data_IF_483188637144
#
_entry.id   IF_483188637144
#
_cell.length_a   1.000
_cell.length_b   1.000
_cell.length_c   1.000
_cell.angle_alpha   90.00
_cell.angle_beta   90.00
_cell.angle_gamma   90.00
#
_symmetry.space_group_name_H-M   'P 1'
#
loop_
_entity.id
_entity.type
_entity.pdbx_description
1 polymer ?
#
# COMPACT_ATOMS: atom_id res chain seq x y z
N UNK A 1 20.09 -11.77 13.06
CA UNK A 1 20.22 -10.45 12.17
C UNK A 1 19.58 -10.04 10.85
N UNK A 2 19.19 -8.97 10.70
CA UNK A 2 18.11 -8.28 9.48
C UNK A 2 18.46 -8.51 8.58
N UNK A 3 17.55 -9.03 7.55
CA UNK A 3 17.59 -8.75 6.29
C UNK A 3 16.58 -8.00 5.62
N UNK A 4 17.36 -6.77 5.61
CA UNK A 4 16.66 -5.63 5.55
C UNK A 4 16.24 -5.48 4.02
N UNK A 5 17.32 -6.36 3.29
CA UNK A 5 16.68 -6.57 1.53
C UNK A 5 16.16 -7.70 1.14
N UNK A 6 14.86 -7.40 0.80
CA UNK A 6 14.33 -8.34 0.41
C UNK A 6 14.72 -9.74 -0.24
N UNK A 7 15.82 -10.62 0.37
CA UNK A 7 16.34 -11.83 -0.18
C UNK A 7 16.41 -12.83 0.70
N UNK A 8 16.01 -14.06 0.43
CA UNK A 8 16.37 -15.48 0.99
C UNK A 8 15.79 -15.46 2.33
N UNK A 9 14.80 -15.87 2.61
CA UNK A 9 14.66 -16.42 4.81
C UNK A 9 15.36 -17.57 4.48
N UNK A 10 16.02 -17.37 5.70
CA UNK A 10 16.76 -18.63 5.99
C UNK A 10 16.21 -19.46 6.28
N UNK A 11 16.33 -20.70 6.48
CA UNK A 11 15.45 -21.95 6.60
C UNK A 11 15.22 -21.63 8.35
N UNK A 12 16.75 -21.38 8.75
CA UNK A 12 17.19 -21.35 10.59
C UNK A 12 16.04 -20.25 11.18
N UNK A 13 15.54 -19.39 10.20
CA UNK A 13 14.55 -18.35 10.61
C UNK A 13 13.23 -18.45 10.52
N UNK A 14 12.85 -19.96 9.99
CA UNK A 14 11.71 -20.04 10.05
C UNK A 14 11.07 -20.45 11.84
N UNK A 15 10.13 -20.10 12.55
CA UNK A 15 9.92 -20.24 14.15
C UNK A 15 9.07 -21.91 13.71
N UNK A 16 9.72 -22.41 14.74
CA UNK A 16 9.28 -23.77 14.27
C UNK A 16 7.65 -24.23 14.67
N UNK A 17 6.53 -24.43 13.98
CA UNK A 17 5.37 -24.49 14.65
C UNK A 17 5.96 -26.35 14.64
N UNK A 18 5.12 -26.04 16.07
CA UNK A 18 5.18 -27.72 16.44
C UNK A 18 4.02 -28.34 16.38
N UNK A 19 3.92 -29.45 15.73
CA UNK A 19 2.84 -30.55 15.09
C UNK A 19 1.73 -30.28 14.26
N UNK A 20 2.18 -30.67 12.90
CA UNK A 20 1.46 -31.91 12.66
C UNK A 20 2.08 -32.29 11.00
N UNK A 21 2.57 -33.98 11.42
CA UNK A 21 2.05 -34.62 10.23
C UNK A 21 1.32 -35.22 9.71
N UNK A 22 0.95 -34.43 8.40
CA UNK A 22 0.41 -35.17 7.17
C UNK A 22 0.65 -35.07 5.79
N UNK A 23 1.18 -35.92 4.98
CA UNK A 23 1.52 -35.81 3.66
C UNK A 23 -0.20 -35.51 2.40
N UNK A 24 -0.87 -34.03 2.29
CA UNK A 24 -2.20 -34.11 1.89
C UNK A 24 -1.35 -32.29 0.84
N UNK A 25 -1.22 -32.65 -0.73
CA UNK A 25 -0.97 -31.88 -1.26
C UNK A 25 -2.45 -31.28 -1.47
N UNK A 26 -2.71 -29.53 -0.60
CA UNK A 26 -4.09 -28.74 -0.92
C UNK A 26 -3.57 -27.99 -1.71
N UNK A 27 -3.72 -28.06 -3.47
CA UNK A 27 -3.72 -26.71 -4.36
C UNK A 27 -4.15 -25.54 -4.11
N UNK A 28 -3.99 -24.87 -2.84
CA UNK A 28 -4.40 -23.33 -2.99
C UNK A 28 -4.41 -22.21 -4.50
N UNK A 29 -5.54 -22.84 -4.57
CA UNK A 29 -6.13 -21.59 -6.02
C UNK A 29 -5.60 -20.10 -6.25
N UNK A 30 -4.46 -19.85 -5.68
CA UNK A 30 -3.93 -18.18 -5.33
C UNK A 30 -2.60 -18.62 -5.33
N UNK A 31 -1.92 -18.21 -6.58
CA UNK A 31 -0.56 -18.25 -6.99
C UNK A 31 0.67 -18.03 -6.21
N UNK A 32 0.55 -19.00 -5.17
CA UNK A 32 2.42 -18.60 -4.50
C UNK A 32 3.21 -19.38 -5.41
N UNK A 33 4.06 -18.34 -6.52
CA UNK A 33 5.50 -18.48 -6.99
C UNK A 33 6.67 -19.11 -5.81
N UNK A 34 6.62 -20.64 -6.15
CA UNK A 34 7.37 -21.16 -5.33
C UNK A 34 8.61 -20.64 -4.92
N UNK A 35 9.00 -20.50 -3.70
CA UNK A 35 10.00 -20.08 -3.45
C UNK A 35 11.27 -19.98 -3.90
N UNK A 36 11.89 -19.27 -4.40
CA UNK A 36 13.15 -19.47 -4.84
C UNK A 36 14.52 -19.60 -4.16
N UNK A 37 15.37 -20.81 -4.06
CA UNK A 37 16.66 -21.08 -3.46
C UNK A 37 17.57 -19.87 -3.38
N UNK A 38 18.37 -19.60 -2.61
CA UNK A 38 19.27 -18.87 -2.32
C UNK A 38 20.23 -18.72 -3.38
N UNK A 39 20.50 -19.92 -4.19
CA UNK A 39 21.51 -20.08 -5.50
C UNK A 39 20.50 -19.52 -7.09
N UNK A 40 19.36 -20.14 -6.83
CA UNK A 40 18.35 -19.46 -7.80
C UNK A 40 17.93 -17.61 -8.21
N UNK A 41 17.85 -17.36 -6.85
CA UNK A 41 17.96 -15.89 -6.97
C UNK A 41 19.12 -15.11 -7.12
N UNK A 42 20.35 -15.89 -6.66
CA UNK A 42 21.81 -14.99 -7.18
C UNK A 42 22.31 -15.36 -9.07
N UNK A 43 21.84 -16.99 -9.19
CA UNK A 43 21.22 -16.50 -10.14
C UNK A 43 20.56 -15.77 -11.58
N UNK A 44 19.35 -15.60 -10.93
CA UNK A 44 18.30 -14.61 -11.60
C UNK A 44 18.95 -13.24 -11.38
N UNK A 45 19.58 -12.69 -10.78
CA UNK A 45 19.88 -11.33 -9.92
C UNK A 45 21.13 -11.21 -11.19
N UNK A 46 22.22 -12.42 -11.52
CA UNK A 46 23.14 -12.24 -12.56
C UNK A 46 22.55 -12.14 -13.84
N UNK A 47 21.87 -13.43 -14.10
CA UNK A 47 21.02 -13.06 -15.30
C UNK A 47 20.55 -11.62 -16.21
N UNK A 48 19.75 -11.03 -14.87
CA UNK A 48 19.52 -9.83 -15.16
C UNK A 48 20.31 -8.60 -14.88
N UNK A 49 21.36 -9.19 -14.24
CA UNK A 49 22.73 -7.83 -14.20
C UNK A 49 23.40 -8.45 -15.93
N UNK A 50 23.75 -9.67 -16.29
CA UNK A 50 23.77 -9.69 -17.87
C UNK A 50 23.36 -9.59 -19.08
N UNK A 51 21.93 -9.48 -19.28
CA UNK A 51 21.07 -9.17 -20.47
C UNK A 51 21.47 -7.15 -20.38
N UNK A 52 21.67 -6.64 -19.63
CA UNK A 52 21.82 -5.13 -19.24
C UNK A 52 23.13 -4.96 -19.83
N UNK A 53 23.91 -5.31 -19.25
CA UNK A 53 25.59 -5.17 -19.51
C UNK A 53 25.49 -6.36 -20.94
N UNK A 54 25.02 -7.20 -21.34
CA UNK A 54 25.44 -7.35 -22.84
C UNK A 54 24.21 -6.71 -23.92
N UNK A 55 23.52 -5.68 -23.67
CA UNK A 55 22.89 -5.27 -24.76
C UNK A 55 23.83 -4.52 -25.84
N UNK A 56 23.67 -5.03 -27.52
CA UNK A 56 24.41 -4.76 -27.88
C UNK A 56 24.09 -2.98 -28.28
N UNK A 57 25.38 -2.35 -27.98
CA UNK A 57 25.48 -0.84 -27.92
C UNK A 57 24.92 -0.06 -29.59
N UNK A 58 23.85 0.93 -29.33
CA UNK A 58 23.25 1.04 -30.17
C UNK A 58 24.28 1.51 -31.53
N UNK A 59 23.87 0.71 -32.86
CA UNK A 59 24.44 1.15 -34.02
C UNK A 59 24.98 2.80 -34.27
N UNK A 60 24.24 4.05 -33.66
CA UNK A 60 23.96 5.07 -33.80
C UNK A 60 23.66 6.08 -32.93
N UNK A 61 24.81 6.60 -32.10
CA UNK A 61 24.12 7.70 -30.68
C UNK A 61 22.81 8.44 -31.38
N UNK A 62 23.00 8.68 -32.64
CA UNK A 62 21.80 9.81 -33.27
C UNK A 62 20.47 9.03 -33.55
N UNK A 63 19.98 7.76 -33.11
CA UNK A 63 19.32 7.03 -33.38
C UNK A 63 18.60 6.79 -32.54
N UNK A 64 19.39 6.42 -31.33
CA UNK A 64 18.92 5.67 -29.92
C UNK A 64 17.16 6.79 -29.71
N UNK A 65 16.46 6.52 -29.32
CA UNK A 65 15.54 6.81 -28.36
C UNK A 65 16.15 7.68 -27.18
N UNK A 66 15.40 9.41 -27.55
CA UNK A 66 15.84 10.11 -26.41
C UNK A 66 14.06 10.14 -25.47
N UNK A 67 14.49 10.51 -24.39
CA UNK A 67 13.64 11.06 -22.92
C UNK A 67 12.44 12.29 -23.53
N UNK A 68 11.26 11.39 -23.69
CA UNK A 68 10.21 12.34 -23.82
C UNK A 68 9.90 14.01 -23.32
N UNK A 69 10.51 13.67 -22.29
CA UNK A 69 10.55 15.44 -21.47
C UNK A 69 11.69 16.45 -21.79
N UNK A 70 12.94 15.65 -21.99
CA UNK A 70 13.80 16.68 -21.83
C UNK A 70 14.50 16.25 -23.61
N UNK A 71 14.39 15.31 -24.38
CA UNK A 71 14.70 15.40 -25.58
C UNK A 71 16.23 15.31 -25.57
N UNK A 72 16.89 15.28 -24.57
CA UNK A 72 18.56 15.01 -24.33
C UNK A 72 19.22 13.85 -24.13
N UNK A 73 18.69 13.39 -23.07
CA UNK A 73 18.98 12.52 -22.61
C UNK A 73 18.80 10.98 -23.58
N UNK A 74 19.39 9.70 -23.55
CA UNK A 74 19.22 9.00 -24.12
C UNK A 74 19.22 7.43 -23.31
N UNK A 75 19.79 7.41 -22.13
CA UNK A 75 19.49 6.62 -21.12
C UNK A 75 18.33 6.95 -19.99
N UNK A 76 17.40 6.07 -20.06
CA UNK A 76 15.75 6.26 -19.58
C UNK A 76 16.30 5.69 -17.99
N UNK A 77 15.42 5.93 -17.43
CA UNK A 77 14.99 5.34 -15.85
C UNK A 77 14.44 3.68 -15.71
N UNK A 78 15.36 2.53 -15.58
CA UNK A 78 15.02 1.29 -15.42
C UNK A 78 13.63 1.12 -15.40
N UNK A 79 13.38 1.30 -14.12
CA UNK A 79 12.09 0.74 -13.92
C UNK A 79 10.85 1.36 -14.57
N UNK A 80 10.87 2.88 -15.04
CA UNK A 80 9.89 3.69 -15.86
C UNK A 80 10.01 3.06 -16.82
N UNK A 81 11.00 2.66 -17.99
CA UNK A 81 11.60 2.49 -18.95
C UNK A 81 10.61 0.82 -19.11
N UNK A 82 11.40 0.01 -18.27
CA UNK A 82 10.84 -1.82 -18.43
C UNK A 82 9.86 -2.17 -17.64
N UNK A 83 9.26 -1.78 -16.68
CA UNK A 83 8.28 -1.81 -15.99
C UNK A 83 6.98 -1.40 -16.33
N UNK A 84 7.07 0.31 -16.38
CA UNK A 84 5.73 1.21 -17.22
C UNK A 84 5.90 1.63 -18.21
N UNK A 85 6.91 1.13 -18.88
CA UNK A 85 6.74 1.53 -20.65
C UNK A 85 7.21 2.90 -20.66
N UNK A 86 7.57 3.92 -20.13
CA UNK A 86 7.40 5.13 -20.16
C UNK A 86 9.28 5.74 -20.68
N UNK A 87 9.61 6.16 -21.93
CA UNK A 87 11.00 6.72 -22.38
C UNK A 87 11.49 8.26 -21.40
N UNK A 88 11.26 7.86 -19.75
CA UNK A 88 11.64 8.86 -18.85
C UNK A 88 13.40 8.76 -18.61
N UNK A 89 14.21 9.68 -18.39
CA UNK A 89 15.26 9.43 -17.44
C UNK A 89 14.97 9.93 -16.44
N UNK A 90 16.19 9.34 -15.37
CA UNK A 90 16.37 9.28 -14.11
C UNK A 90 16.03 10.75 -13.64
N UNK A 91 16.64 11.98 -14.22
CA UNK A 91 16.53 13.26 -14.09
C UNK A 91 14.85 13.97 -13.53
N UNK A 92 14.40 13.59 -15.44
CA UNK A 92 13.06 13.99 -15.50
C UNK A 92 12.37 13.46 -14.58
N UNK A 93 12.23 12.27 -14.48
CA UNK A 93 11.14 11.62 -12.98
C UNK A 93 11.33 12.32 -12.04
N UNK A 94 12.04 13.14 -11.32
CA UNK A 94 12.55 13.67 -10.56
C UNK A 94 11.91 15.09 -10.57
N UNK A 95 12.20 15.71 -11.62
CA UNK A 95 11.49 17.34 -12.14
C UNK A 95 10.06 16.98 -12.31
N UNK A 96 10.13 16.18 -12.44
CA UNK A 96 8.38 15.60 -12.60
C UNK A 96 7.56 14.74 -11.75
N UNK A 97 7.70 14.72 -10.21
CA UNK A 97 6.95 13.83 -9.70
C UNK A 97 5.70 13.73 -10.00
N UNK A 98 5.27 15.18 -10.44
CA UNK A 98 3.20 15.36 -10.33
C UNK A 98 3.10 14.06 -11.93
N UNK A 99 3.91 13.36 -12.73
CA UNK A 99 3.48 12.64 -13.15
C UNK A 99 4.42 11.43 -13.11
N UNK A 100 5.37 11.07 -12.46
CA UNK A 100 6.71 9.93 -12.61
C UNK A 100 6.92 9.33 -11.28
N UNK A 101 6.18 10.11 -10.01
CA UNK A 101 6.15 9.24 -8.86
C UNK A 101 5.94 8.39 -8.89
N UNK A 102 6.17 7.37 -7.95
CA UNK A 102 5.28 5.93 -8.02
C UNK A 102 4.89 6.05 -6.40
N UNK A 103 3.41 5.78 -6.33
CA UNK A 103 2.93 5.60 -5.76
C UNK A 103 2.62 4.21 -5.04
N UNK A 104 2.32 4.08 -3.74
CA UNK A 104 1.89 2.68 -3.01
C UNK A 104 0.57 2.61 -3.27
N UNK A 105 0.13 0.88 -3.68
CA UNK A 105 -1.36 0.63 -3.54
C UNK A 105 -2.22 1.31 -2.37
N UNK A 106 -1.84 1.83 -1.48
CA UNK A 106 -2.56 2.35 -0.10
C UNK A 106 -2.82 4.00 -0.39
N UNK A 107 -2.09 4.28 -1.35
CA UNK A 107 -2.11 5.95 -1.68
C UNK A 107 -2.53 6.26 -3.12
N UNK A 108 -2.93 5.48 -4.00
CA UNK A 108 -3.88 4.94 -4.94
C UNK A 108 -4.95 4.87 -4.41
N UNK A 109 -5.68 4.53 -3.00
CA UNK A 109 -6.62 4.22 -2.53
C UNK A 109 -7.33 5.62 -2.14
N UNK A 110 -6.24 6.21 -1.23
CA UNK A 110 -6.36 7.34 -0.63
C UNK A 110 -6.42 9.07 -1.41
N UNK A 111 -5.34 8.57 -1.95
CA UNK A 111 -5.57 9.76 -3.18
C UNK A 111 -6.31 10.21 -4.34
N UNK A 112 -6.64 8.99 -4.56
CA UNK A 112 -7.31 9.24 -6.54
C UNK A 112 -9.10 8.26 -5.95
N UNK A 113 -9.25 7.58 -4.88
CA UNK A 113 -10.28 6.63 -4.31
C UNK A 113 -11.05 5.37 -5.40
N UNK A 114 -9.22 4.93 -5.66
CA UNK A 114 -9.53 3.74 -6.61
C UNK A 114 -9.45 2.20 -5.65
N UNK A 115 -10.39 1.63 -5.94
CA UNK A 115 -11.03 0.49 -5.20
C UNK A 115 -9.95 -0.68 -5.87
N UNK A 116 -10.00 -1.60 -4.32
CA UNK A 116 -8.86 -2.89 -4.57
C UNK A 116 -8.89 -3.72 -6.07
N UNK A 117 -10.39 -4.22 -6.80
CA UNK A 117 -10.64 -4.99 -7.64
C UNK A 117 -10.26 -3.65 -9.16
N UNK A 118 -9.87 -2.27 -8.99
CA UNK A 118 -9.43 -1.78 -10.13
C UNK A 118 -7.94 -1.51 -9.91
N UNK A 119 -7.52 -1.96 -9.01
CA UNK A 119 -5.81 -1.96 -8.64
C UNK A 119 -5.38 -3.39 -8.83
N UNK A 120 -6.38 -4.28 -8.78
CA UNK A 120 -5.51 -6.13 -8.90
C UNK A 120 -6.05 -6.24 -10.47
N UNK A 121 -6.67 -5.46 -11.14
CA UNK A 121 -6.77 -5.42 -12.59
C UNK A 121 -5.15 -5.68 -13.39
N UNK A 122 -4.59 -6.94 -14.08
CA UNK A 122 -3.55 -6.57 -14.41
C UNK A 122 -3.13 -5.81 -15.44
N UNK A 123 -4.61 -5.71 -16.41
CA UNK A 123 -4.57 -5.23 -17.80
C UNK A 123 -5.31 -3.31 -17.51
N UNK A 124 -5.05 -3.56 -16.50
CA UNK A 124 -5.36 -1.77 -16.37
C UNK A 124 -4.25 -0.92 -15.75
N UNK A 125 -3.43 -1.60 -14.91
CA UNK A 125 -1.90 -0.75 -14.28
C UNK A 125 -0.92 -1.64 -14.82
N UNK A 126 0.01 -1.08 -15.38
CA UNK A 126 1.81 -1.92 -14.74
C UNK A 126 1.85 -1.33 -13.40
N UNK A 127 2.35 -2.33 -12.57
CA UNK A 127 2.64 -2.26 -11.54
C UNK A 127 4.13 -3.46 -10.96
N UNK A 128 5.13 -2.38 -9.84
CA UNK A 128 6.31 -2.89 -9.72
C UNK A 128 5.68 -3.05 -8.00
N UNK A 129 6.08 -4.35 -8.04
CA UNK A 129 6.28 -5.25 -6.95
C UNK A 129 7.39 -5.29 -6.10
N UNK A 130 7.65 -4.99 -4.85
CA UNK A 130 8.14 -4.77 -4.25
C UNK A 130 8.21 -5.52 -2.48
N UNK A 131 9.43 -5.83 -2.00
CA UNK A 131 9.49 -6.25 -0.10
C UNK A 131 8.62 -5.61 0.44
N UNK A 132 7.50 -5.91 1.01
CA UNK A 132 7.02 -5.15 2.29
C UNK A 132 7.78 -4.28 2.75
N UNK A 133 8.02 -2.83 2.92
CA UNK A 133 9.32 -2.49 4.82
C UNK A 133 9.08 -2.88 5.90
N UNK A 134 7.58 -3.37 6.38
CA UNK A 134 8.07 -3.19 7.63
C UNK A 134 7.75 -4.80 8.02
N UNK A 135 7.87 -5.77 6.93
CA UNK A 135 7.94 -7.44 7.19
C UNK A 135 8.31 -8.18 5.83
N UNK A 136 9.13 -9.12 6.09
CA UNK A 136 9.18 -9.80 4.55
C UNK A 136 8.21 -10.43 4.62
N UNK A 137 7.89 -10.91 5.19
CA UNK A 137 6.26 -12.05 5.56
C UNK A 137 5.36 -11.43 5.27
N UNK A 138 4.35 -10.04 5.06
CA UNK A 138 3.70 -9.47 4.81
C UNK A 138 3.32 -9.68 2.90
N UNK A 139 1.90 -9.10 3.08
CA UNK A 139 1.75 -8.67 1.42
C UNK A 139 2.79 -7.58 0.86
N UNK A 140 3.35 -8.23 -0.38
CA UNK A 140 4.12 -7.28 -0.96
C UNK A 140 3.61 -6.20 -1.82
N UNK A 141 4.77 -5.24 -1.45
CA UNK A 141 4.02 -3.95 -1.68
C UNK A 141 4.04 -3.58 -3.11
N UNK A 142 3.12 -3.15 -4.03
CA UNK A 142 2.45 -2.50 -5.34
C UNK A 142 2.68 -1.27 -5.52
N UNK A 143 3.77 -0.91 -6.24
CA UNK A 143 3.80 0.23 -6.59
C UNK A 143 3.16 0.75 -7.94
N UNK A 144 2.49 2.15 -8.30
CA UNK A 144 2.10 2.35 -9.51
C UNK A 144 2.72 4.19 -9.97
N UNK A 145 2.33 4.13 -11.00
CA UNK A 145 2.98 5.30 -11.76
C UNK A 145 2.05 6.33 -11.82
N UNK A 146 2.53 7.54 -11.09
CA UNK A 146 1.50 8.51 -11.01
C UNK A 146 0.26 8.96 -11.80
N UNK A 147 1.08 9.03 -13.49
CA UNK A 147 0.41 9.50 -14.35
C UNK A 147 -0.93 8.43 -14.91
N UNK A 148 -0.57 6.97 -14.79
CA UNK A 148 -1.35 6.14 -15.14
C UNK A 148 -2.80 5.94 -14.43
N UNK A 149 -2.41 6.09 -12.88
CA UNK A 149 -3.09 6.01 -11.96
C UNK A 149 -4.14 7.02 -12.24
N UNK A 150 -3.41 8.61 -12.04
CA UNK A 150 -4.24 10.03 -12.04
C UNK A 150 -5.22 9.65 -13.76
N UNK A 151 -4.94 9.65 -14.52
CA UNK A 151 -5.36 9.05 -15.82
C UNK A 151 -6.57 8.31 -15.75
N UNK A 152 -6.52 7.31 -15.28
CA UNK A 152 -7.86 6.75 -15.27
C UNK A 152 -8.68 7.26 -13.84
N UNK A 153 -8.26 7.90 -12.75
CA UNK A 153 -9.28 8.39 -11.73
C UNK A 153 -10.16 9.39 -12.52
N UNK A 154 -9.07 10.42 -13.14
CA UNK A 154 -9.73 11.39 -14.03
C UNK A 154 -11.03 10.66 -14.94
N UNK A 155 -10.64 9.49 -15.62
CA UNK A 155 -11.92 9.14 -15.96
C UNK A 155 -13.04 8.34 -15.94
N UNK A 156 -12.56 8.00 -14.27
CA UNK A 156 -13.91 7.67 -13.24
C UNK A 156 -14.32 8.73 -12.69
N UNK A 157 -13.57 9.77 -12.40
CA UNK A 157 -14.72 10.69 -11.55
C UNK A 157 -15.01 11.65 -12.41
N UNK A 158 -14.52 12.17 -13.55
CA UNK A 158 -15.08 13.29 -14.55
C UNK A 158 -13.63 14.34 -14.66
N UNK A 159 -12.83 13.74 -14.13
CA UNK A 159 -11.57 15.48 -14.43
C UNK A 159 -10.82 15.00 -13.07
N UNK A 160 -10.30 16.52 -12.69
CA UNK A 160 -9.27 16.74 -11.52
C UNK A 160 -11.08 17.16 -10.19
N UNK A 161 -11.86 18.06 -11.26
CA UNK A 161 -13.04 18.68 -10.64
C UNK A 161 -13.36 17.27 -9.85
N UNK A 162 -14.29 16.47 -10.59
CA UNK A 162 -14.74 16.06 -10.50
C UNK A 162 -14.53 14.93 -9.42
N UNK A 163 -13.05 14.37 -8.93
CA UNK A 163 -12.35 14.16 -8.29
C UNK A 163 -12.32 14.62 -6.89
N UNK A 164 -11.74 16.22 -7.09
CA UNK A 164 -12.47 17.12 -5.67
C UNK A 164 -13.85 16.96 -5.18
N UNK A 165 -14.40 17.27 -5.85
CA UNK A 165 -16.20 16.79 -5.40
C UNK A 165 -15.91 15.49 -4.54
N UNK A 166 -15.63 14.64 -5.26
CA UNK A 166 -15.61 13.09 -4.41
C UNK A 166 -14.89 13.45 -3.16
N UNK A 167 -13.41 14.10 -2.78
CA UNK A 167 -13.06 14.31 -1.90
C UNK A 167 -13.66 15.07 -1.04
N UNK A 168 -14.39 16.17 -1.16
CA UNK A 168 -15.27 16.84 -0.28
C UNK A 168 -16.56 16.33 0.33
N UNK A 169 -17.12 15.10 -0.56
CA UNK A 169 -18.27 14.65 -0.63
C UNK A 169 -17.93 13.31 0.74
N UNK A 170 -16.99 12.75 0.81
CA UNK A 170 -16.03 11.82 1.41
C UNK A 170 -15.52 12.68 2.75
N UNK A 171 -15.12 14.04 2.58
CA UNK A 171 -14.69 14.39 4.19
C UNK A 171 -16.04 15.07 5.53
N UNK A 172 -16.94 15.26 4.68
CA UNK A 172 -18.28 15.97 4.64
C UNK A 172 -18.52 14.64 5.39
N UNK A 173 -18.81 13.07 5.01
CA UNK A 173 -19.40 11.77 5.16
C UNK A 173 -18.63 11.17 6.55
N UNK A 174 -17.08 11.96 6.36
CA UNK A 174 -16.20 11.63 7.70
C UNK A 174 -16.36 12.74 8.85
N UNK A 175 -17.31 13.56 8.76
CA UNK A 175 -17.59 14.74 9.81
C UNK A 175 -18.82 14.66 10.30
N UNK A 176 -19.65 13.64 9.71
CA UNK A 176 -21.03 13.64 10.04
C UNK A 176 -20.99 12.08 10.97
N UNK A 177 -20.16 11.01 10.36
CA UNK A 177 -19.53 9.77 10.96
C UNK A 177 -19.38 10.12 12.27
N UNK A 178 -18.03 11.15 12.78
CA UNK A 178 -17.78 11.58 14.02
C UNK A 178 -18.78 11.89 15.14
N UNK A 179 -19.50 13.34 14.42
CA UNK A 179 -20.32 13.80 15.25
C UNK A 179 -21.36 12.52 15.94
N UNK A 180 -22.13 11.85 14.89
CA UNK A 180 -22.89 10.90 15.53
C UNK A 180 -22.27 10.06 16.18
N UNK A 181 -20.91 9.30 16.15
CA UNK A 181 -20.47 8.56 17.03
C UNK A 181 -20.41 9.37 18.74
N UNK A 182 -19.76 10.33 18.28
CA UNK A 182 -19.99 11.58 19.64
C UNK A 182 -20.63 11.60 20.14
N UNK A 183 -21.80 11.90 19.45
CA UNK A 183 -23.42 12.15 20.24
C UNK A 183 -23.93 10.72 21.15
N UNK A 184 -23.41 9.52 20.37
CA UNK A 184 -24.42 8.27 20.72
C UNK A 184 -23.22 8.32 21.96
N UNK A 185 -21.95 8.56 22.59
CA UNK A 185 -20.74 8.51 23.24
C UNK A 185 -21.70 9.27 24.40
N UNK A 186 -21.74 10.62 24.24
CA UNK A 186 -22.67 11.29 25.04
C UNK A 186 -23.71 10.64 25.52
N UNK A 187 -25.09 10.47 24.81
CA UNK A 187 -26.14 9.53 25.31
C UNK A 187 -25.58 8.59 26.06
N UNK A 188 -25.05 7.41 25.97
CA UNK A 188 -24.29 6.39 26.72
C UNK A 188 -23.82 6.61 28.28
N UNK A 189 -22.81 7.80 28.45
CA UNK A 189 -22.70 8.32 29.28
C UNK A 189 -23.72 8.89 30.22
N UNK A 190 -24.47 9.49 29.72
CA UNK A 190 -25.57 10.10 30.21
C UNK A 190 -26.51 9.17 31.16
N UNK A 191 -26.82 8.05 30.07
CA UNK A 191 -27.76 6.88 30.56
C UNK A 191 -26.78 6.17 31.87
N UNK A 192 -25.34 6.16 31.83
CA UNK A 192 -24.52 5.29 32.91
C UNK A 192 -24.65 5.90 34.46
N UNK A 193 -24.66 7.69 33.85
CA UNK A 193 -24.70 8.62 35.06
C UNK A 193 -25.54 8.21 35.53
N UNK A 194 -26.85 8.51 34.90
CA UNK A 194 -28.56 8.23 35.76
C UNK A 194 -28.63 6.94 36.31
N UNK A 195 -28.43 5.97 35.42
CA UNK A 195 -28.11 4.39 36.45
C UNK A 195 -27.32 4.24 37.46
N UNK A 196 -26.21 5.08 37.60
CA UNK A 196 -25.16 4.94 38.92
C UNK A 196 -25.74 5.71 40.01
N UNK A 197 -26.54 7.03 40.09
CA UNK A 197 -27.61 8.06 40.82
C UNK A 197 -28.85 7.11 41.07
N UNK A 198 -29.71 6.63 40.15
CA UNK A 198 -30.44 5.66 40.46
C UNK A 198 -29.89 4.34 41.78
N UNK A 199 -29.22 4.33 41.65
CA UNK A 199 -28.70 2.81 42.21
C UNK A 199 -27.68 3.68 43.46
N UNK A 200 -27.16 4.79 43.28
CA UNK A 200 -26.61 5.00 44.99
C UNK A 200 -28.42 5.89 45.72
N UNK A 201 -29.29 6.32 44.92
CA UNK A 201 -29.75 6.97 45.45
C UNK A 201 -31.26 5.60 46.52
N UNK A 202 -31.24 4.32 45.60
CA UNK A 202 -31.64 2.78 46.31
C UNK A 202 -30.89 2.54 47.28
N UNK A 203 -29.32 2.49 47.38
CA UNK A 203 -28.46 2.32 48.69
C UNK A 203 -28.30 2.99 49.72
N UNK A 204 -28.97 4.30 49.08
CA UNK A 204 -29.03 5.43 50.92
C UNK A 204 -30.80 5.23 51.02
N UNK A 205 -31.41 4.69 50.45
CA UNK A 205 -32.74 4.59 51.00
C UNK A 205 -32.79 3.16 51.62
N UNK A 206 -32.03 2.32 51.34
CA UNK A 206 -31.58 0.97 52.22
C UNK A 206 -30.72 0.67 53.36
N UNK A 207 -29.92 1.54 52.90
CA UNK A 207 -28.47 1.68 54.21
C UNK A 207 -28.47 2.78 54.71
N UNK A 208 -28.91 4.19 54.99
CA UNK A 208 -28.65 5.51 55.22
C UNK A 208 -28.01 5.70 54.50
N UNK A 209 -27.70 7.38 54.97
CA UNK A 209 -26.19 7.71 53.40
C UNK A 209 -25.15 7.25 54.29
N UNK A 210 -24.17 7.09 53.65
CA UNK A 210 -22.94 6.98 54.39
C UNK A 210 -22.03 7.62 55.17
N UNK A 211 -21.84 7.13 56.01
CA UNK A 211 -20.75 7.81 57.48
C UNK A 211 -19.33 8.43 56.53
N UNK A 212 -19.49 9.55 56.27
CA UNK A 212 -17.99 10.34 56.24
C UNK A 212 -16.74 10.27 57.80
N UNK A 213 -16.10 10.11 57.54
CA UNK A 213 -15.14 9.84 58.64
C UNK A 213 -14.19 11.88 58.35
N UNK A 214 -14.56 12.54 58.98
CA UNK A 214 -13.42 13.09 59.11
C UNK A 214 -12.49 12.68 60.51
N UNK A 215 -11.19 13.18 59.45
CA UNK A 215 -9.59 12.66 60.28
C UNK A 215 -9.06 14.25 60.53
#
# INVERSE_FOLDING_TARGET
>A
MQNLNGGYINPKDKLPNSDFTDDQEFESEFGSKKQKTLQDWKKEQLERKMLYENAPPPEHISKAPKCIECHINIEMDPVLHDVFKLQVCKQCSKEHPEKYALLTKTECKEDYFLTDPELNDEDLFHRLEKPNPHSGTFARMQLFVRCEVEAFAFKKWGGEEGLDEEWQRREEGKAHRREKKYEKKIKEMRLKTRAQEYTNRLREKKHGKAHIHQF
#
